data_IF_027878488597
#
_entry.id   IF_027878488597
#
_cell.length_a   1.000
_cell.length_b   1.000
_cell.length_c   1.000
_cell.angle_alpha   90.00
_cell.angle_beta   90.00
_cell.angle_gamma   90.00
#
_symmetry.space_group_name_H-M   'P 1'
#
loop_
_entity.id
_entity.type
_entity.pdbx_description
1 polymer ?
#
# COMPACT_ATOMS: atom_id res chain seq x y z
N UNK A 1 -30.34 -0.83 1.52
CA UNK A 1 -31.20 0.15 2.04
C UNK A 1 -31.49 1.30 1.31
N UNK A 2 -32.23 2.16 1.66
CA UNK A 2 -32.94 3.38 1.12
C UNK A 2 -31.93 4.13 2.00
N UNK A 3 -30.90 5.11 0.49
CA UNK A 3 -30.08 6.05 0.96
C UNK A 3 -28.56 5.74 1.42
N UNK A 4 -28.74 3.84 1.02
CA UNK A 4 -27.12 3.86 1.03
C UNK A 4 -25.92 4.36 0.23
N UNK A 5 -24.79 5.12 0.26
CA UNK A 5 -24.02 5.64 -0.46
C UNK A 5 -23.29 4.46 -0.48
N UNK A 6 -22.53 4.02 -1.60
CA UNK A 6 -21.23 3.56 -1.80
C UNK A 6 -19.87 4.78 -1.63
N UNK A 7 -19.07 3.96 -0.94
CA UNK A 7 -17.40 4.85 -0.89
C UNK A 7 -16.72 4.68 -2.18
N UNK A 8 -17.24 4.87 -2.99
CA UNK A 8 -16.61 4.74 -4.54
C UNK A 8 -17.47 4.29 -5.58
N UNK A 9 -16.74 4.22 -6.51
CA UNK A 9 -17.72 3.94 -8.16
C UNK A 9 -16.88 3.02 -8.79
N UNK A 10 -17.68 1.70 -9.04
CA UNK A 10 -17.05 1.32 -10.41
C UNK A 10 -16.97 1.72 -11.67
N UNK A 11 -15.97 2.28 -12.17
CA UNK A 11 -15.58 2.51 -13.31
C UNK A 11 -15.34 1.70 -14.74
N UNK A 12 -14.94 0.36 -14.63
CA UNK A 12 -15.44 -0.51 -15.67
C UNK A 12 -14.73 -2.07 -14.84
N UNK A 13 -15.45 -3.08 -15.36
CA UNK A 13 -14.79 -4.40 -15.05
C UNK A 13 -13.30 -4.97 -14.84
N UNK A 14 -12.88 -4.93 -13.49
CA UNK A 14 -11.71 -5.50 -12.72
C UNK A 14 -10.87 -3.92 -12.01
N UNK A 15 -11.88 -2.51 -12.19
CA UNK A 15 -11.35 -1.18 -11.82
C UNK A 15 -12.48 -0.61 -10.94
N UNK A 16 -11.92 -0.49 -10.13
CA UNK A 16 -13.03 0.54 -8.94
C UNK A 16 -12.22 1.63 -8.60
N UNK A 17 -12.58 2.95 -8.62
CA UNK A 17 -12.29 4.17 -8.18
C UNK A 17 -12.88 4.43 -6.56
N UNK A 18 -11.59 4.80 -5.84
CA UNK A 18 -12.10 5.20 -4.37
C UNK A 18 -12.54 6.70 -4.60
N UNK A 19 -13.30 7.01 -3.23
CA UNK A 19 -13.54 8.27 -2.88
C UNK A 19 -12.28 9.39 -3.31
N UNK A 20 -11.37 8.77 -2.92
CA UNK A 20 -9.77 9.62 -2.44
C UNK A 20 -9.01 9.15 -3.98
N UNK A 21 -10.36 9.34 -5.34
CA UNK A 21 -9.42 9.29 -6.61
C UNK A 21 -8.62 7.76 -7.30
N UNK A 22 -8.40 6.88 -6.29
CA UNK A 22 -7.07 5.66 -6.34
C UNK A 22 -7.95 4.66 -7.52
N UNK A 23 -7.43 4.17 -7.87
CA UNK A 23 -7.85 3.17 -9.02
C UNK A 23 -6.87 1.96 -8.49
N UNK A 24 -7.99 1.47 -8.34
CA UNK A 24 -7.72 -0.30 -7.86
C UNK A 24 -8.49 -1.25 -7.98
N UNK A 25 -7.71 -2.79 -8.43
CA UNK A 25 -8.84 -3.69 -8.36
C UNK A 25 -10.08 -4.06 -8.21
N UNK A 26 -11.12 -4.11 -8.66
CA UNK A 26 -12.48 -4.24 -8.04
C UNK A 26 -12.55 -5.60 -7.45
N UNK A 27 -11.67 -6.84 -7.74
CA UNK A 27 -11.60 -8.16 -7.09
C UNK A 27 -11.11 -7.72 -5.59
N UNK A 28 -9.81 -7.43 -5.77
CA UNK A 28 -8.67 -7.00 -4.65
C UNK A 28 -9.32 -6.36 -3.85
N UNK A 29 -10.72 -5.35 -3.87
CA UNK A 29 -11.31 -4.51 -3.29
C UNK A 29 -12.34 -5.24 -2.26
N UNK A 30 -13.30 -5.69 -3.49
CA UNK A 30 -13.83 -6.89 -3.00
C UNK A 30 -13.72 -7.66 -1.84
N UNK A 31 -12.48 -8.96 -1.86
CA UNK A 31 -11.91 -9.16 -1.22
C UNK A 31 -11.32 -8.88 0.31
N UNK A 32 -10.72 -7.58 0.33
CA UNK A 32 -10.21 -6.90 1.54
C UNK A 32 -11.86 -6.18 2.31
N UNK A 33 -12.54 -6.12 1.00
CA UNK A 33 -13.81 -5.48 2.61
C UNK A 33 -14.46 -6.70 2.80
N UNK A 34 -14.51 -8.06 2.49
CA UNK A 34 -14.99 -8.89 3.28
C UNK A 34 -13.81 -9.74 4.18
N UNK A 35 -12.55 -9.49 3.82
CA UNK A 35 -11.42 -9.99 5.08
C UNK A 35 -11.63 -8.77 6.39
N UNK A 36 -12.24 -7.75 6.11
CA UNK A 36 -12.22 -7.08 6.88
C UNK A 36 -13.61 -7.31 7.66
N UNK A 37 -14.93 -7.54 7.25
CA UNK A 37 -16.01 -8.29 7.80
C UNK A 37 -15.32 -9.60 8.67
N UNK A 38 -14.98 -10.36 8.05
CA UNK A 38 -14.40 -11.62 9.15
C UNK A 38 -13.54 -11.11 9.61
N UNK A 39 -12.55 -10.30 9.95
CA UNK A 39 -12.12 -9.82 10.90
C UNK A 39 -12.43 -9.32 12.08
N UNK A 40 -13.60 -8.68 12.09
CA UNK A 40 -14.45 -7.80 13.25
C UNK A 40 -15.10 -9.09 13.91
N UNK A 41 -15.54 -10.18 13.37
CA UNK A 41 -16.08 -11.44 13.69
C UNK A 41 -15.64 -12.23 14.96
N UNK A 42 -14.23 -12.01 14.32
CA UNK A 42 -13.65 -13.04 15.00
C UNK A 42 -12.68 -12.42 16.48
N UNK A 43 -12.91 -13.08 17.49
CA UNK A 43 -12.30 -12.49 18.55
C UNK A 43 -10.65 -12.67 18.99
N UNK A 44 -9.98 -11.41 18.75
CA UNK A 44 -8.57 -11.32 18.94
C UNK A 44 -8.04 -12.69 18.94
N UNK A 45 -7.56 -13.39 18.27
CA UNK A 45 -5.89 -13.87 18.70
C UNK A 45 -4.93 -12.78 18.42
N UNK A 46 -4.40 -12.73 20.07
CA UNK A 46 -2.97 -12.19 20.02
C UNK A 46 -1.90 -12.60 19.26
N UNK A 47 -1.61 -12.62 17.84
CA UNK A 47 -0.40 -12.93 17.54
C UNK A 47 -0.01 -11.89 16.74
N UNK A 48 1.24 -10.92 17.02
CA UNK A 48 1.95 -9.94 16.60
C UNK A 48 2.32 -10.10 15.73
N UNK A 49 1.97 -9.58 14.48
CA UNK A 49 2.21 -9.30 13.05
C UNK A 49 3.54 -9.12 12.73
N UNK A 50 4.46 -9.57 12.92
CA UNK A 50 6.11 -9.05 12.61
C UNK A 50 6.00 -8.30 11.38
N UNK A 51 6.08 -6.81 11.51
CA UNK A 51 6.40 -6.17 9.97
C UNK A 51 7.97 -6.29 9.86
N UNK A 52 8.10 -7.33 9.41
CA UNK A 52 9.45 -7.95 8.50
C UNK A 52 9.29 -7.88 7.18
N UNK A 53 9.70 -7.27 6.18
CA UNK A 53 10.05 -7.36 5.11
C UNK A 53 8.72 -6.66 3.77
N UNK A 54 8.56 -5.74 4.31
CA UNK A 54 8.43 -4.60 3.05
C UNK A 54 9.39 -3.45 2.55
N UNK A 55 10.51 -4.22 1.78
CA UNK A 55 11.39 -3.27 1.56
C UNK A 55 10.98 -2.26 0.81
N UNK A 56 11.22 -1.17 1.24
CA UNK A 56 10.79 0.38 0.89
C UNK A 56 11.74 0.67 -0.09
N UNK A 57 11.92 0.17 -0.79
CA UNK A 57 12.99 1.32 -2.30
C UNK A 57 12.66 2.63 -2.32
N UNK A 58 13.57 3.40 -1.67
CA UNK A 58 13.11 4.71 -1.69
C UNK A 58 13.82 5.28 -2.89
N UNK A 59 12.70 6.42 -3.34
CA UNK A 59 13.37 7.03 -4.67
C UNK A 59 14.38 7.29 -4.79
N UNK A 60 15.62 7.00 -5.36
CA UNK A 60 16.62 8.43 -6.04
C UNK A 60 16.00 9.55 -5.98
N UNK A 61 16.47 10.60 -5.31
CA UNK A 61 16.32 12.11 -5.13
C UNK A 61 17.74 12.39 -6.44
N UNK A 62 16.92 13.02 -7.70
CA UNK A 62 17.79 13.49 -8.70
C UNK A 62 18.57 14.58 -8.42
N UNK A 63 19.60 14.78 -8.98
CA UNK A 63 20.50 15.48 -9.35
C UNK A 63 21.20 16.87 -8.15
N UNK A 64 22.35 16.41 -7.92
CA UNK A 64 22.75 18.11 -7.78
C UNK A 64 23.80 18.32 -6.59
N UNK A 65 24.95 18.52 -6.64
CA UNK A 65 26.24 19.57 -6.80
C UNK A 65 27.61 18.86 -6.03
N UNK A 66 28.55 19.72 -6.58
CA UNK A 66 29.28 19.63 -6.96
C UNK A 66 30.52 19.36 -6.03
N UNK A 67 31.67 18.74 -5.95
CA UNK A 67 33.07 18.66 -5.19
C UNK A 67 33.07 17.98 -3.96
N UNK A 68 34.48 17.50 -3.98
CA UNK A 68 35.39 17.37 -2.97
C UNK A 68 35.64 15.82 -2.13
N UNK A 69 36.46 15.17 -2.95
CA UNK A 69 37.61 14.65 -2.28
C UNK A 69 37.67 13.87 -1.03
N UNK A 70 37.80 12.44 -0.83
CA UNK A 70 38.33 11.53 0.24
C UNK A 70 38.14 9.97 -0.12
N UNK A 71 39.00 9.82 -1.25
CA UNK A 71 40.27 8.74 -0.70
C UNK A 71 40.02 7.70 0.43
N UNK A 72 40.56 6.68 -0.04
CA UNK A 72 41.36 5.37 0.61
C UNK A 72 40.17 4.28 0.42
N UNK A 73 40.53 3.31 -0.50
CA UNK A 73 40.21 1.51 -0.62
C UNK A 73 41.34 1.28 -2.11
N UNK A 74 42.31 1.41 -1.75
CA UNK A 74 43.45 0.55 -1.86
C UNK A 74 43.78 -0.43 -0.85
N UNK A 75 44.16 -1.48 -1.02
CA UNK A 75 44.76 -2.26 -0.14
C UNK A 75 43.70 -3.40 0.70
N UNK A 76 43.38 -4.22 0.03
CA UNK A 76 43.96 -5.29 0.73
C UNK A 76 42.90 -6.97 -0.35
#
# INVERSE_FOLDING_TARGET
PKGWKPSGKRVRRGLYETAKGYLINADTNGAANIARKVATQLPERNSKQETTGSRKHEALPAAGKRQTILRCWTVC
#
